data_IF_034613007056
#
_entry.id   IF_034613007056
#
_cell.length_a   1.000
_cell.length_b   1.000
_cell.length_c   1.000
_cell.angle_alpha   90.00
_cell.angle_beta   90.00
_cell.angle_gamma   90.00
#
_symmetry.space_group_name_H-M   'P 1'
#
loop_
_entity.id
_entity.type
_entity.pdbx_description
1 polymer ?
#
# COMPACT_ATOMS: atom_id res chain seq x y z
N UNK A 1 59.44 -11.70 43.14
CA UNK A 1 58.25 -11.30 42.62
C UNK A 1 58.30 -11.54 41.38
N UNK A 2 59.15 -11.41 40.67
CA UNK A 2 59.27 -11.64 38.84
C UNK A 2 58.46 -12.81 38.65
N UNK A 3 58.86 -14.36 39.38
CA UNK A 3 58.35 -14.96 38.93
C UNK A 3 56.67 -15.85 39.12
N UNK A 4 56.14 -15.37 40.11
CA UNK A 4 54.68 -14.83 40.47
C UNK A 4 54.09 -13.83 39.30
N UNK A 5 54.51 -12.77 38.96
CA UNK A 5 53.67 -11.94 37.90
C UNK A 5 54.23 -12.52 36.43
N UNK A 6 54.98 -13.46 35.88
CA UNK A 6 55.03 -14.48 35.10
C UNK A 6 54.16 -15.79 35.24
N UNK A 7 53.68 -16.44 36.42
CA UNK A 7 52.66 -17.34 36.21
C UNK A 7 51.58 -16.68 35.67
N UNK A 8 51.27 -15.27 36.60
CA UNK A 8 49.90 -14.82 36.82
C UNK A 8 49.61 -14.81 35.13
N UNK A 9 50.58 -13.91 34.55
CA UNK A 9 50.48 -13.94 33.13
C UNK A 9 50.46 -14.93 32.03
N UNK A 10 50.82 -16.30 32.21
CA UNK A 10 50.53 -17.48 31.85
C UNK A 10 48.98 -17.45 32.02
N UNK A 11 48.76 -17.76 32.93
CA UNK A 11 47.08 -18.24 33.54
C UNK A 11 45.99 -17.10 32.76
N UNK A 12 46.59 -15.73 32.61
CA UNK A 12 45.75 -14.48 31.77
C UNK A 12 46.15 -14.73 30.65
N UNK A 13 47.08 -15.59 29.90
CA UNK A 13 47.10 -15.74 28.44
C UNK A 13 46.51 -16.90 28.11
N UNK A 14 45.82 -18.11 29.36
CA UNK A 14 45.18 -19.42 29.52
C UNK A 14 43.80 -18.80 28.94
N UNK A 15 43.35 -17.83 29.85
CA UNK A 15 42.35 -17.70 30.38
C UNK A 15 41.82 -17.00 28.47
N UNK A 16 42.80 -15.97 28.02
CA UNK A 16 42.28 -15.03 26.63
C UNK A 16 42.39 -15.96 25.64
N UNK A 17 43.20 -17.43 25.21
CA UNK A 17 42.68 -18.58 24.43
C UNK A 17 42.35 -18.83 24.45
N UNK A 18 41.83 -19.81 25.48
CA UNK A 18 40.80 -20.74 25.72
C UNK A 18 39.35 -20.41 25.54
N UNK A 19 39.49 -19.27 26.50
CA UNK A 19 37.87 -18.96 26.52
C UNK A 19 37.10 -17.49 25.87
N UNK A 20 38.03 -16.68 25.96
CA UNK A 20 37.87 -15.10 25.40
C UNK A 20 37.76 -15.38 23.87
N UNK A 21 38.96 -15.05 23.18
CA UNK A 21 39.10 -15.78 21.81
C UNK A 21 38.10 -16.51 21.22
N UNK A 22 37.79 -17.37 21.71
CA UNK A 22 36.93 -18.53 21.24
C UNK A 22 35.38 -18.21 21.20
N UNK A 23 35.02 -17.36 22.43
CA UNK A 23 33.83 -16.84 22.66
C UNK A 23 33.24 -15.70 21.43
N UNK A 24 34.18 -14.78 21.37
CA UNK A 24 34.58 -14.13 20.41
C UNK A 24 33.98 -14.22 19.09
N UNK A 25 35.08 -15.46 18.83
CA UNK A 25 34.99 -15.72 17.13
C UNK A 25 33.34 -16.84 17.36
N UNK A 26 33.02 -16.76 17.82
CA UNK A 26 31.88 -17.88 18.02
C UNK A 26 30.34 -16.79 18.00
N UNK A 27 30.63 -15.35 18.56
CA UNK A 27 29.73 -14.63 18.22
C UNK A 27 30.00 -13.83 17.00
N UNK A 28 31.44 -13.35 16.55
CA UNK A 28 31.31 -12.92 15.60
C UNK A 28 30.90 -13.58 13.98
N UNK A 29 30.70 -15.11 14.57
CA UNK A 29 29.92 -15.54 13.33
C UNK A 29 28.61 -15.86 13.30
N UNK A 30 28.15 -15.76 15.06
CA UNK A 30 26.28 -15.58 14.89
C UNK A 30 25.85 -14.10 14.52
N UNK A 31 26.49 -13.03 15.01
CA UNK A 31 26.44 -11.59 14.17
C UNK A 31 26.89 -11.98 12.56
N UNK A 32 27.52 -12.23 11.81
CA UNK A 32 27.05 -12.49 10.65
C UNK A 32 26.64 -13.26 9.64
N UNK A 33 26.23 -14.58 10.13
CA UNK A 33 25.32 -15.47 9.69
C UNK A 33 24.03 -15.86 10.03
N UNK A 34 23.84 -15.49 11.03
CA UNK A 34 22.53 -15.10 12.01
C UNK A 34 22.01 -13.71 11.53
N UNK A 35 22.30 -13.28 12.97
CA UNK A 35 21.88 -11.67 13.06
C UNK A 35 21.71 -10.99 11.16
N UNK A 36 23.05 -10.61 11.24
CA UNK A 36 22.84 -9.99 9.42
C UNK A 36 22.26 -10.63 8.37
N UNK A 37 21.68 -11.97 8.50
CA UNK A 37 21.38 -12.55 7.45
C UNK A 37 19.65 -12.29 7.80
N UNK A 38 19.31 -12.81 8.98
CA UNK A 38 18.19 -11.70 9.24
C UNK A 38 17.66 -10.73 9.20
N UNK A 39 18.69 -9.76 9.24
CA UNK A 39 18.39 -8.22 9.02
C UNK A 39 18.14 -7.62 7.30
N UNK A 40 19.10 -8.66 6.50
CA UNK A 40 19.11 -8.77 5.30
C UNK A 40 17.71 -9.28 4.69
N UNK A 41 16.89 -10.50 5.12
CA UNK A 41 15.75 -11.01 4.71
C UNK A 41 14.51 -9.81 4.72
N UNK A 42 14.88 -9.56 5.99
CA UNK A 42 13.90 -8.30 6.61
C UNK A 42 14.17 -7.18 5.52
N UNK A 43 15.09 -6.81 5.70
CA UNK A 43 15.05 -5.80 4.39
C UNK A 43 14.59 -6.04 3.13
N UNK A 44 15.12 -7.02 2.05
CA UNK A 44 14.47 -7.52 1.37
C UNK A 44 12.51 -7.70 1.62
N UNK A 45 12.31 -7.98 2.22
CA UNK A 45 10.92 -8.07 2.11
C UNK A 45 9.98 -6.70 2.57
N UNK A 46 11.14 -5.51 2.84
CA UNK A 46 10.45 -4.51 3.28
C UNK A 46 10.61 -3.68 1.64
N UNK A 47 11.57 -3.91 0.96
CA UNK A 47 12.13 -3.48 -0.04
C UNK A 47 10.92 -4.06 -1.40
N UNK A 48 11.08 -5.31 -0.80
CA UNK A 48 9.81 -5.59 -2.02
C UNK A 48 8.14 -4.91 -1.74
N UNK A 49 7.91 -5.35 -0.56
CA UNK A 49 6.89 -4.31 -0.07
C UNK A 49 6.37 -3.14 -0.63
N UNK A 50 7.72 -2.20 -0.60
CA UNK A 50 7.39 -0.52 -0.54
C UNK A 50 8.05 -0.11 -2.25
N UNK A 51 7.95 -1.75 -3.14
CA UNK A 51 8.28 -1.31 -4.60
C UNK A 51 6.82 -0.45 -5.55
N UNK A 52 6.54 0.19 -6.45
CA UNK A 52 5.85 0.72 -6.80
C UNK A 52 4.53 0.06 -6.89
N UNK A 53 4.73 -1.01 -7.51
CA UNK A 53 3.39 -2.37 -8.22
C UNK A 53 2.78 -2.86 -6.69
N UNK A 54 4.02 -3.20 -5.37
CA UNK A 54 3.28 -3.49 -4.36
C UNK A 54 2.31 -2.62 -2.97
N UNK A 55 3.12 -1.65 -3.63
CA UNK A 55 2.42 -0.14 -2.71
C UNK A 55 0.91 -0.27 -3.31
N UNK A 56 -0.14 -0.36 -2.87
CA UNK A 56 -1.66 -0.34 -2.60
C UNK A 56 -1.92 1.53 -1.80
N UNK A 57 -2.03 2.09 -3.05
CA UNK A 57 -2.56 3.63 -2.30
C UNK A 57 -3.85 3.90 -1.24
N UNK A 58 -4.61 2.76 -1.28
CA UNK A 58 -5.61 2.76 -0.78
C UNK A 58 -6.25 1.41 -0.57
N UNK A 59 -6.79 0.77 0.94
CA UNK A 59 -7.72 -0.30 1.41
C UNK A 59 -8.74 0.15 1.33
N UNK A 60 -9.65 -0.87 1.11
CA UNK A 60 -10.90 -0.60 1.16
C UNK A 60 -11.61 -1.10 2.45
N UNK A 61 -11.82 -0.03 3.80
CA UNK A 61 -12.09 -0.37 4.82
C UNK A 61 -13.28 -0.57 5.56
N UNK A 62 -14.18 -0.92 4.74
CA UNK A 62 -15.94 -0.93 4.67
C UNK A 62 -16.64 -2.08 3.73
N UNK A 63 -17.45 -2.11 3.51
CA UNK A 63 -19.00 -2.52 2.44
C UNK A 63 -18.77 -1.93 1.49
N UNK A 64 -18.51 -1.65 -0.34
CA UNK A 64 -18.40 -1.06 -1.24
C UNK A 64 -20.09 -1.05 -1.61
N UNK A 65 -20.41 0.50 -0.89
CA UNK A 65 -22.20 1.11 -1.03
C UNK A 65 -22.36 1.66 -2.53
N UNK A 66 -23.15 0.17 -3.50
CA UNK A 66 -23.81 0.34 -4.37
C UNK A 66 -24.99 1.07 -4.11
N UNK A 67 -25.08 2.25 -4.90
CA UNK A 67 -26.25 2.76 -4.55
C UNK A 67 -27.52 2.18 -5.35
N UNK A 68 -28.71 1.54 -5.15
CA UNK A 68 -29.49 1.01 -5.56
C UNK A 68 -30.66 1.75 -6.03
N UNK A 69 -30.16 3.51 -6.15
CA UNK A 69 -30.74 4.85 -6.66
C UNK A 69 -29.83 4.90 -8.02
N UNK A 70 -30.07 4.85 -9.25
CA UNK A 70 -28.70 5.04 -10.39
C UNK A 70 -30.02 7.00 -10.73
N UNK A 71 -28.39 7.43 -10.52
CA UNK A 71 -28.78 8.74 -11.04
C UNK A 71 -28.74 9.15 -12.11
N UNK A 72 -29.20 8.04 -13.15
CA UNK A 72 -29.85 7.69 -14.64
C UNK A 72 -31.16 8.90 -14.43
N UNK A 73 -31.39 9.82 -15.89
CA UNK A 73 -32.53 10.30 -15.77
C UNK A 73 -33.94 9.35 -15.71
N UNK A 74 -34.88 9.78 -15.08
CA UNK A 74 -35.92 9.01 -14.78
C UNK A 74 -36.32 8.80 -15.77
N UNK A 75 -36.88 7.88 -16.62
CA UNK A 75 -37.73 7.55 -17.91
C UNK A 75 -39.29 8.53 -17.72
N UNK A 76 -39.54 8.32 -16.56
CA UNK A 76 -40.81 9.16 -16.77
C UNK A 76 -40.91 10.69 -17.02
N UNK A 77 -39.35 11.07 -16.72
CA UNK A 77 -38.87 12.84 -16.97
C UNK A 77 -38.96 13.00 -18.20
N UNK A 78 -38.51 11.99 -19.46
CA UNK A 78 -38.42 11.99 -20.31
C UNK A 78 -39.71 12.19 -20.96
N UNK A 79 -40.48 11.07 -20.82
CA UNK A 79 -42.03 11.35 -21.20
C UNK A 79 -42.39 12.45 -20.99
N UNK A 80 -42.62 13.11 -20.07
CA UNK A 80 -43.18 14.48 -19.69
C UNK A 80 -42.81 15.57 -20.31
N UNK A 81 -41.58 15.69 -20.30
CA UNK A 81 -40.81 16.57 -21.65
C UNK A 81 -41.07 16.50 -22.55
N UNK A 82 -40.99 15.24 -23.32
CA UNK A 82 -41.11 14.99 -24.52
C UNK A 82 -42.74 15.11 -25.10
N UNK A 83 -43.71 14.85 -24.42
CA UNK A 83 -44.93 15.43 -24.33
C UNK A 83 -45.21 16.33 -24.14
N UNK A 84 -45.07 17.75 -23.39
CA UNK A 84 -44.84 18.95 -23.10
C UNK A 84 -44.06 19.55 -24.79
N UNK A 85 -43.28 19.62 -24.70
CA UNK A 85 -42.27 20.09 -26.33
C UNK A 85 -43.34 19.50 -27.51
N UNK A 86 -43.76 18.64 -27.34
CA UNK A 86 -44.81 17.81 -28.24
C UNK A 86 -46.14 18.96 -28.70
N UNK A 87 -46.57 19.06 -27.91
CA UNK A 87 -47.93 20.10 -27.46
C UNK A 87 -47.27 21.36 -27.73
N UNK A 88 -46.21 21.81 -27.31
CA UNK A 88 -45.94 23.17 -27.72
C UNK A 88 -45.51 23.49 -29.34
N UNK A 89 -44.68 22.67 -29.67
CA UNK A 89 -44.57 22.20 -31.14
C UNK A 89 -45.78 22.23 -32.05
N UNK A 90 -46.88 21.83 -31.39
CA UNK A 90 -47.72 21.24 -32.34
C UNK A 90 -48.63 22.75 -32.71
N UNK A 91 -49.05 23.43 -31.23
CA UNK A 91 -49.45 24.89 -31.32
C UNK A 91 -48.92 25.53 -32.04
N UNK A 92 -47.68 25.80 -31.70
CA UNK A 92 -47.04 26.85 -32.95
C UNK A 92 -46.93 26.24 -34.77
N UNK A 93 -46.78 25.37 -34.81
CA UNK A 93 -46.64 24.85 -36.20
C UNK A 93 -48.02 24.93 -36.66
N UNK A 94 -49.54 25.20 -36.21
CA UNK A 94 -50.65 25.56 -36.34
C UNK A 94 -50.71 27.22 -36.93
N UNK A 95 -49.85 27.81 -35.85
CA UNK A 95 -50.21 29.06 -35.86
C UNK A 95 -49.33 29.98 -36.84
N UNK A 96 -48.21 28.84 -36.98
CA UNK A 96 -46.71 29.41 -38.41
C UNK A 96 -47.61 29.01 -39.69
N UNK A 97 -48.32 27.95 -39.58
CA UNK A 97 -49.19 27.43 -40.87
C UNK A 97 -50.26 28.50 -41.58
N UNK A 98 -51.04 28.89 -40.33
CA UNK A 98 -51.90 29.81 -41.04
C UNK A 98 -51.68 31.25 -41.29
N UNK A 99 -50.34 31.94 -41.02
CA UNK A 99 -49.47 33.17 -41.05
C UNK A 99 -49.12 33.12 -42.48
N UNK A 100 -48.21 31.97 -43.03
CA UNK A 100 -47.90 31.57 -44.48
C UNK A 100 -49.29 31.84 -45.50
N UNK A 101 -50.18 31.42 -44.77
CA UNK A 101 -51.62 30.68 -45.78
C UNK A 101 -52.42 32.44 -45.64
N UNK A 102 -52.21 33.21 -44.45
CA UNK A 102 -53.49 34.37 -44.91
C UNK A 102 -52.41 35.05 -45.24
#
# INVERSE_FOLDING_TARGET
>A
MVGVELENMQAEKDILVNDKLPSLQRELVNLQTEELNKLLDQRSLIELALEPYNYQNTQIVSDIVISNKPVKPKKVIIIAIAFLSGLMLSVFGVLVYDSIKN
#
